data_IF_504685559454
#
_entry.id   IF_504685559454
#
_cell.length_a   1.000
_cell.length_b   1.000
_cell.length_c   1.000
_cell.angle_alpha   90.00
_cell.angle_beta   90.00
_cell.angle_gamma   90.00
#
_symmetry.space_group_name_H-M   'P 1'
#
loop_
_entity.id
_entity.type
_entity.pdbx_description
1 polymer ?
#
# COMPACT_ATOMS: atom_id res chain seq x y z
N UNK A 1 -0.08 14.97 -26.11
CA UNK A 1 0.70 13.68 -26.62
C UNK A 1 0.21 11.99 -25.63
N UNK A 2 -0.19 11.20 -26.00
CA UNK A 2 -0.30 9.87 -25.52
C UNK A 2 0.75 9.74 -24.22
N UNK A 3 0.50 8.78 -23.67
CA UNK A 3 1.72 8.40 -22.85
C UNK A 3 2.79 7.06 -23.14
N UNK A 4 2.17 6.69 -24.01
CA UNK A 4 3.20 5.34 -25.05
C UNK A 4 3.96 6.29 -26.13
N UNK A 5 3.42 7.35 -26.89
CA UNK A 5 3.94 8.60 -27.56
C UNK A 5 4.86 9.03 -26.88
N UNK A 6 4.79 9.75 -25.08
CA UNK A 6 5.65 10.40 -24.70
C UNK A 6 6.74 9.23 -23.83
N UNK A 7 6.72 7.90 -24.01
CA UNK A 7 7.71 7.09 -23.53
C UNK A 7 8.28 6.23 -24.61
N UNK A 8 8.29 6.17 -26.14
CA UNK A 8 8.59 5.90 -27.11
C UNK A 8 9.72 7.41 -27.34
N UNK A 9 8.90 8.45 -27.37
CA UNK A 9 10.12 9.83 -27.81
C UNK A 9 11.46 9.75 -27.02
N UNK A 10 10.79 9.30 -25.29
CA UNK A 10 12.25 9.29 -24.67
C UNK A 10 12.99 8.25 -24.92
N UNK A 11 12.72 6.87 -25.32
CA UNK A 11 13.67 6.18 -25.70
C UNK A 11 14.55 6.56 -27.48
N UNK A 12 13.77 7.15 -27.82
CA UNK A 12 14.84 7.53 -29.09
C UNK A 12 15.32 8.87 -28.89
N UNK A 13 15.09 9.80 -27.77
CA UNK A 13 16.25 10.55 -27.48
C UNK A 13 17.36 10.24 -26.79
N UNK A 14 17.06 9.00 -25.58
CA UNK A 14 18.12 8.26 -25.38
C UNK A 14 19.13 7.33 -26.21
N UNK A 15 18.74 7.61 -27.64
CA UNK A 15 19.70 6.84 -28.96
C UNK A 15 19.47 5.45 -28.75
N UNK A 16 18.53 4.58 -28.11
CA UNK A 16 18.24 3.19 -27.87
C UNK A 16 16.83 3.19 -29.32
N UNK A 17 17.56 2.11 -30.08
CA UNK A 17 16.03 1.34 -30.89
C UNK A 17 15.66 0.26 -30.36
N UNK A 18 14.69 0.24 -30.35
CA UNK A 18 13.71 -1.11 -29.76
C UNK A 18 14.55 -2.26 -29.29
N UNK A 19 15.03 -2.94 -29.88
CA UNK A 19 15.68 -3.77 -29.99
C UNK A 19 17.11 -4.12 -29.05
N UNK A 20 18.02 -2.84 -28.69
CA UNK A 20 18.79 -2.43 -27.82
C UNK A 20 18.06 -2.08 -26.44
N UNK A 21 16.92 -1.30 -26.72
CA UNK A 21 16.18 -1.12 -25.30
C UNK A 21 15.32 -2.49 -24.95
N UNK A 22 15.02 -3.45 -25.35
CA UNK A 22 14.58 -4.77 -25.04
C UNK A 22 15.78 -5.43 -24.60
N UNK A 23 16.95 -5.45 -25.14
CA UNK A 23 17.80 -6.56 -24.46
C UNK A 23 18.49 -5.56 -22.82
N UNK A 24 18.52 -4.00 -23.01
CA UNK A 24 18.76 -3.65 -21.86
C UNK A 24 17.75 -3.47 -20.33
N UNK A 25 16.64 -4.05 -20.81
CA UNK A 25 15.72 -4.06 -19.85
C UNK A 25 15.00 -5.81 -19.42
N UNK A 26 15.66 -6.41 -20.64
CA UNK A 26 15.72 -7.89 -20.28
C UNK A 26 14.13 -8.73 -20.52
N UNK A 27 14.17 -7.79 -21.79
CA UNK A 27 12.49 -7.95 -22.32
C UNK A 27 12.32 -8.50 -23.65
N UNK A 28 11.27 -9.35 -24.33
CA UNK A 28 10.91 -9.48 -25.95
C UNK A 28 11.11 -8.22 -26.60
N UNK A 29 11.47 -7.75 -28.01
CA UNK A 29 11.52 -6.77 -28.70
C UNK A 29 9.71 -7.06 -29.04
N UNK A 30 8.98 -7.75 -28.94
CA UNK A 30 7.52 -7.60 -29.74
C UNK A 30 6.69 -6.96 -28.21
N UNK A 31 7.04 -7.00 -26.86
CA UNK A 31 6.23 -6.18 -25.35
C UNK A 31 7.07 -4.57 -25.60
N UNK A 32 7.82 -4.10 -26.04
CA UNK A 32 8.26 -3.03 -26.43
C UNK A 32 7.30 -2.51 -27.74
N UNK A 33 7.56 -2.85 -28.46
CA UNK A 33 6.69 -2.60 -29.40
C UNK A 33 5.24 -2.28 -29.24
N UNK A 34 4.44 -3.55 -28.72
CA UNK A 34 3.03 -3.63 -28.28
C UNK A 34 2.81 -2.37 -27.56
N UNK A 35 3.87 -2.03 -26.54
CA UNK A 35 3.38 -1.18 -25.39
C UNK A 35 3.96 0.51 -26.02
N UNK A 36 4.57 0.51 -27.33
CA UNK A 36 4.86 1.74 -27.73
C UNK A 36 3.63 1.92 -29.04
N UNK A 37 3.25 0.93 -29.53
CA UNK A 37 2.21 1.02 -30.69
C UNK A 37 0.49 1.37 -29.77
N UNK A 38 0.87 1.30 -28.18
CA UNK A 38 -0.63 1.29 -27.27
C UNK A 38 -1.18 0.14 -27.84
N UNK A 39 -0.75 -0.87 -28.24
CA UNK A 39 -1.98 -2.25 -28.22
C UNK A 39 -1.66 -3.02 -26.92
N UNK A 40 -0.68 -2.84 -26.07
CA UNK A 40 -0.35 -2.72 -24.51
C UNK A 40 -0.68 -1.53 -23.64
N UNK A 41 -1.94 -1.68 -22.83
CA UNK A 41 -1.32 -0.18 -22.39
C UNK A 41 -0.61 -0.40 -21.56
N UNK A 42 -0.01 0.94 -21.47
CA UNK A 42 1.87 0.61 -20.12
C UNK A 42 1.04 0.26 -18.90
N UNK A 43 -0.11 0.74 -18.21
CA UNK A 43 -1.26 0.48 -16.84
C UNK A 43 -1.21 -0.93 -17.05
N UNK A 44 -1.27 -1.98 -18.19
CA UNK A 44 -1.29 -3.11 -17.65
C UNK A 44 -0.26 -3.86 -17.57
N UNK A 45 1.29 -3.39 -17.81
CA UNK A 45 2.46 -3.94 -17.52
C UNK A 45 2.76 -4.69 -16.38
N UNK A 46 2.89 -5.80 -16.31
CA UNK A 46 3.51 -6.09 -14.26
C UNK A 46 4.66 -5.04 -14.44
N UNK A 47 4.42 -5.00 -12.75
CA UNK A 47 5.30 -3.42 -11.85
C UNK A 47 6.88 -4.25 -12.26
N UNK A 48 7.25 -5.11 -11.82
CA UNK A 48 8.68 -5.73 -11.82
C UNK A 48 9.06 -5.39 -13.55
N UNK A 49 8.19 -5.32 -14.87
CA UNK A 49 8.67 -5.08 -16.33
C UNK A 49 9.01 -3.32 -15.99
N UNK A 50 7.84 -3.08 -15.89
CA UNK A 50 7.58 -1.30 -15.85
C UNK A 50 8.48 -0.56 -15.39
N UNK A 51 9.39 -0.82 -13.98
CA UNK A 51 10.16 -0.93 -13.18
C UNK A 51 11.55 -1.02 -13.78
N UNK A 52 11.71 -2.26 -15.22
CA UNK A 52 12.74 -1.67 -15.53
C UNK A 52 13.03 -1.29 -16.73
N UNK A 53 11.20 -0.64 -17.10
CA UNK A 53 11.52 -0.24 -18.62
C UNK A 53 11.55 1.16 -18.08
N UNK A 54 11.23 1.81 -17.30
CA UNK A 54 11.34 3.15 -16.52
C UNK A 54 12.28 3.70 -16.62
N UNK A 55 13.31 2.63 -14.94
CA UNK A 55 14.42 2.77 -14.97
C UNK A 55 15.22 2.98 -15.65
N UNK A 56 15.60 2.10 -17.12
CA UNK A 56 16.68 2.26 -18.11
C UNK A 56 16.02 3.59 -19.20
N UNK A 57 14.82 4.08 -19.16
CA UNK A 57 15.10 5.66 -19.87
C UNK A 57 14.75 6.94 -18.63
N UNK A 58 14.93 6.65 -17.16
CA UNK A 58 15.42 7.82 -16.52
C UNK A 58 14.51 8.52 -16.29
N UNK A 59 12.96 7.72 -16.27
CA UNK A 59 11.74 7.94 -16.24
C UNK A 59 11.09 7.56 -14.50
N UNK A 60 10.59 9.29 -13.80
CA UNK A 60 9.63 8.66 -12.77
C UNK A 60 8.71 7.87 -12.82
N UNK A 61 8.19 6.69 -12.16
CA UNK A 61 7.02 5.86 -12.57
C UNK A 61 5.46 7.42 -12.30
N UNK A 62 6.04 7.48 -11.19
CA UNK A 62 4.80 7.96 -10.04
C UNK A 62 4.78 9.09 -11.18
N UNK A 63 5.64 10.11 -11.62
CA UNK A 63 5.37 11.42 -12.62
C UNK A 63 4.45 11.32 -13.70
N UNK A 64 5.16 10.34 -14.39
CA UNK A 64 5.04 9.47 -15.95
C UNK A 64 3.25 9.46 -15.42
N UNK A 65 3.10 8.60 -14.48
CA UNK A 65 1.21 7.90 -14.30
C UNK A 65 0.49 9.08 -14.66
N UNK A 66 1.03 9.96 -13.22
CA UNK A 66 0.06 11.31 -12.84
C UNK A 66 -0.11 12.36 -13.54
N UNK A 67 0.64 11.90 -14.67
CA UNK A 67 0.85 13.17 -15.99
C UNK A 67 0.12 12.92 -16.88
N UNK A 68 0.11 11.40 -17.63
CA UNK A 68 -0.85 10.88 -18.71
C UNK A 68 -1.95 10.07 -17.74
N UNK A 69 -1.81 9.77 -16.77
CA UNK A 69 -3.64 8.98 -16.18
C UNK A 69 -3.78 9.55 -14.86
N UNK A 70 -5.22 9.48 -14.63
CA UNK A 70 -5.88 9.94 -13.84
C UNK A 70 -5.84 9.27 -12.53
N UNK A 71 -4.81 8.08 -12.62
CA UNK A 71 -5.33 7.27 -11.73
C UNK A 71 -5.22 7.87 -9.51
N UNK A 72 -3.94 8.34 -9.72
CA UNK A 72 -4.07 9.59 -8.55
C UNK A 72 -5.20 10.32 -7.99
N UNK A 73 -5.75 11.25 -9.22
CA UNK A 73 -7.23 11.70 -8.64
C UNK A 73 -8.29 10.81 -7.89
N UNK A 74 -8.45 9.78 -8.88
CA UNK A 74 -9.69 8.82 -8.62
C UNK A 74 -9.06 8.09 -7.59
N UNK A 75 -8.39 7.93 -6.98
CA UNK A 75 -7.72 7.06 -5.91
C UNK A 75 -8.07 7.97 -5.04
N UNK A 76 -7.70 8.77 -5.11
CA UNK A 76 -8.09 10.40 -3.72
C UNK A 76 -9.40 10.37 -3.65
N UNK A 77 -10.13 10.61 -4.92
CA UNK A 77 -11.86 10.87 -4.97
C UNK A 77 -12.12 9.83 -3.63
N UNK A 78 -12.06 8.51 -4.14
CA UNK A 78 -12.67 7.34 -3.65
C UNK A 78 -12.04 7.29 -2.17
N UNK A 79 -10.72 7.39 -2.14
CA UNK A 79 -10.58 7.73 -0.55
C UNK A 79 -11.06 8.37 -0.02
N UNK A 80 -11.43 9.85 -0.26
CA UNK A 80 -12.06 11.14 0.33
C UNK A 80 -13.17 10.70 0.80
N UNK A 81 -13.97 9.86 -0.28
CA UNK A 81 -15.26 9.56 -0.33
C UNK A 81 -15.76 8.55 1.05
N UNK A 82 -14.74 7.17 0.83
CA UNK A 82 -14.39 6.30 1.68
C UNK A 82 -14.47 7.05 3.54
N UNK A 83 -13.71 7.99 3.45
CA UNK A 83 -13.38 8.61 5.01
C UNK A 83 -14.49 9.29 5.56
N UNK A 84 -15.24 10.17 4.49
CA UNK A 84 -16.60 10.92 4.73
C UNK A 84 -17.51 9.98 5.43
N UNK A 85 -17.38 8.57 4.52
CA UNK A 85 -18.54 7.64 4.79
C UNK A 85 -18.49 6.56 6.12
N UNK A 86 -17.32 6.83 6.65
CA UNK A 86 -16.51 5.91 7.67
C UNK A 86 -15.61 6.48 8.73
N UNK A 87 -15.95 7.78 9.43
CA UNK A 87 -15.45 8.46 10.71
C UNK A 87 -14.94 8.18 11.69
N UNK A 88 -14.18 8.04 11.70
CA UNK A 88 -13.20 7.96 13.08
C UNK A 88 -14.03 7.68 14.51
N UNK A 89 -13.79 7.47 15.09
CA UNK A 89 -14.26 6.57 16.28
C UNK A 89 -13.38 7.99 17.30
N UNK A 90 -13.86 8.89 18.05
CA UNK A 90 -12.71 9.04 19.59
C UNK A 90 -13.21 9.31 20.26
N UNK A 91 -14.41 8.72 20.59
CA UNK A 91 -15.02 8.63 22.35
C UNK A 91 -14.34 7.92 22.97
N UNK A 92 -13.86 8.03 23.87
CA UNK A 92 -12.22 7.34 24.87
C UNK A 92 -13.24 5.81 25.31
N UNK A 93 -14.40 6.10 25.75
CA UNK A 93 -15.63 4.95 26.36
C UNK A 93 -15.35 4.02 25.26
N UNK A 94 -15.90 4.48 23.58
CA UNK A 94 -16.07 2.99 22.72
C UNK A 94 -14.81 3.00 22.48
N UNK A 95 -13.39 3.41 22.62
CA UNK A 95 -12.41 3.37 21.82
C UNK A 95 -11.76 2.09 23.22
N UNK A 96 -11.99 2.32 24.33
CA UNK A 96 -11.42 1.53 25.55
C UNK A 96 -12.10 0.20 24.88
N UNK A 97 -13.46 0.06 25.56
CA UNK A 97 -14.41 -0.94 24.90
C UNK A 97 -13.82 -1.90 23.75
N UNK A 98 -13.51 -1.23 22.72
CA UNK A 98 -13.68 -1.58 21.68
C UNK A 98 -11.87 -2.41 21.67
N UNK A 99 -11.26 -1.87 22.13
CA UNK A 99 -9.51 -2.70 22.01
C UNK A 99 -9.36 -3.26 23.11
N UNK A 100 -10.33 -3.62 24.03
CA UNK A 100 -10.39 -4.37 25.04
C UNK A 100 -10.90 -5.89 24.27
N UNK A 101 -12.30 -5.74 24.04
CA UNK A 101 -12.55 -6.31 22.98
C UNK A 101 -11.61 -7.32 21.84
N UNK A 102 -10.58 -6.78 21.52
CA UNK A 102 -9.91 -6.92 20.48
C UNK A 102 -9.17 -7.97 20.77
N UNK A 103 -8.01 -7.21 21.89
CA UNK A 103 -7.27 -7.96 22.41
C UNK A 103 -8.08 -9.85 23.39
N UNK A 104 -9.30 -9.57 23.91
CA UNK A 104 -9.86 -10.78 24.66
C UNK A 104 -10.29 -11.65 23.18
N UNK A 105 -10.19 -11.06 22.24
CA UNK A 105 -10.65 -11.90 20.47
C UNK A 105 -9.36 -12.63 20.41
N UNK A 106 -8.58 -11.76 20.62
CA UNK A 106 -6.84 -12.46 20.15
C UNK A 106 -6.17 -13.44 20.83
N UNK A 107 -6.92 -13.11 22.04
CA UNK A 107 -6.32 -14.21 23.06
C UNK A 107 -6.66 -15.76 23.05
N UNK A 108 -8.33 -15.41 22.38
CA UNK A 108 -8.98 -16.51 22.16
C UNK A 108 -8.31 -17.62 20.93
N UNK A 109 -7.96 -16.43 19.70
CA UNK A 109 -7.29 -17.24 18.22
C UNK A 109 -6.65 -17.92 18.51
N UNK A 110 -5.70 -17.14 18.87
CA UNK A 110 -4.24 -17.28 18.57
C UNK A 110 -3.26 -18.24 19.75
N UNK A 111 -4.29 -18.63 20.73
CA UNK A 111 -4.00 -19.52 21.53
C UNK A 111 -2.62 -18.60 22.50
N UNK A 112 -2.78 -17.15 22.98
CA UNK A 112 -1.64 -16.68 23.25
C UNK A 112 -1.28 -16.73 24.97
N UNK A 113 -0.20 -17.10 25.05
CA UNK A 113 0.64 -17.64 26.27
C UNK A 113 -0.41 -16.56 27.09
N UNK A 114 0.13 -16.91 28.52
CA UNK A 114 -0.68 -15.70 29.27
C UNK A 114 0.38 -14.86 29.30
N UNK A 115 1.93 -14.85 29.42
CA UNK A 115 2.71 -13.44 29.19
C UNK A 115 2.68 -12.74 28.57
N UNK A 116 2.75 -13.00 26.87
CA UNK A 116 2.18 -12.40 26.03
C UNK A 116 0.75 -11.17 26.16
N UNK A 117 -0.16 -12.23 27.01
CA UNK A 117 -1.47 -11.76 27.07
C UNK A 117 -1.46 -10.71 28.03
N UNK A 118 -0.55 -10.88 29.12
CA UNK A 118 -0.46 -9.76 30.22
C UNK A 118 0.62 -8.39 29.61
N UNK A 119 1.30 -8.89 28.69
CA UNK A 119 2.35 -7.48 28.04
C UNK A 119 1.42 -6.37 27.32
N UNK A 120 0.31 -7.43 26.30
CA UNK A 120 -0.38 -6.37 25.74
C UNK A 120 -1.56 -5.90 26.33
N UNK A 121 -2.15 -6.33 27.20
CA UNK A 121 -2.69 -6.04 28.94
C UNK A 121 -2.41 -4.79 29.81
N UNK A 122 -1.13 -4.79 30.12
CA UNK A 122 -0.33 -3.71 30.14
C UNK A 122 -0.25 -2.68 29.40
N UNK A 123 -0.04 -2.54 28.19
CA UNK A 123 0.16 -1.83 27.32
C UNK A 123 -1.13 -1.00 26.86
N UNK A 124 -1.91 -1.83 26.93
CA UNK A 124 -3.70 -1.29 26.75
C UNK A 124 -3.46 -0.53 27.94
N UNK A 125 -3.43 -1.23 29.63
CA UNK A 125 -3.75 -0.16 30.56
C UNK A 125 -3.28 1.15 30.20
N UNK A 126 -1.64 1.19 30.11
CA UNK A 126 -0.82 2.17 29.62
C UNK A 126 -1.20 3.24 28.89
N UNK A 127 -1.65 2.57 27.59
CA UNK A 127 -1.92 3.66 26.65
C UNK A 127 -3.10 4.73 27.00
N UNK A 128 -4.07 3.58 27.61
CA UNK A 128 -5.64 4.83 28.34
C UNK A 128 -5.64 5.18 29.49
N UNK A 129 -4.42 5.43 30.21
CA UNK A 129 -4.01 6.11 31.31
C UNK A 129 -3.50 7.37 30.66
N UNK A 130 -2.50 7.26 29.73
CA UNK A 130 -1.85 8.32 28.61
C UNK A 130 -2.99 9.31 28.28
N UNK A 131 -4.01 8.52 27.76
CA UNK A 131 -5.10 9.50 27.06
C UNK A 131 -6.00 10.33 27.80
N UNK A 132 -5.71 9.62 28.97
CA UNK A 132 -6.48 10.93 30.04
C UNK A 132 -6.73 12.30 30.44
N UNK A 133 -5.65 12.73 29.76
CA UNK A 133 -5.52 14.33 29.68
C UNK A 133 -5.58 14.94 28.32
N UNK A 134 -5.85 14.23 27.60
CA UNK A 134 -6.38 14.75 25.98
C UNK A 134 -7.49 14.29 25.43
N UNK A 135 -8.83 14.33 26.98
CA UNK A 135 -9.91 13.60 26.66
C UNK A 135 -10.62 15.00 26.84
N UNK A 136 -11.45 16.03 25.63
CA UNK A 136 -12.16 16.85 26.07
C UNK A 136 -13.04 16.75 26.55
N UNK A 137 -13.71 18.07 26.74
CA UNK A 137 -15.22 17.78 27.69
C UNK A 137 -16.67 17.19 26.95
N UNK A 138 -16.49 16.91 25.74
CA UNK A 138 -17.19 15.84 24.96
C UNK A 138 -16.98 14.27 24.99
N UNK A 139 -15.95 13.97 25.70
CA UNK A 139 -15.43 12.98 26.23
C UNK A 139 -14.99 12.30 24.82
N UNK A 140 -14.29 12.96 23.90
CA UNK A 140 -13.35 12.33 22.52
C UNK A 140 -11.82 13.03 22.91
N UNK A 141 -11.21 12.23 22.42
CA UNK A 141 -9.84 12.14 21.84
C UNK A 141 -9.27 13.01 20.62
N UNK A 142 -7.92 13.80 20.92
CA UNK A 142 -7.95 14.76 19.49
C UNK A 142 -7.27 13.54 18.48
N UNK A 143 -7.43 14.31 17.31
CA UNK A 143 -7.11 13.19 16.09
C UNK A 143 -5.32 12.80 16.45
N UNK A 144 -4.71 14.19 16.81
CA UNK A 144 -3.46 13.95 16.60
C UNK A 144 -3.39 12.69 18.31
N UNK A 145 -3.88 13.02 19.32
CA UNK A 145 -3.87 12.27 20.02
C UNK A 145 -4.17 10.23 19.77
N UNK A 146 -5.28 10.18 18.92
CA UNK A 146 -5.10 9.37 18.45
C UNK A 146 -4.05 8.32 17.25
N UNK A 147 -3.51 9.68 16.54
CA UNK A 147 -2.66 8.81 15.60
C UNK A 147 -1.15 8.69 16.59
N UNK A 148 -1.08 9.34 18.02
CA UNK A 148 0.15 9.06 18.94
C UNK A 148 -0.05 7.90 19.49
N UNK A 149 -1.23 7.26 20.13
CA UNK A 149 -1.76 6.27 21.27
C UNK A 149 -2.70 5.17 20.48
N UNK A 150 -3.49 4.95 19.56
CA UNK A 150 -4.22 4.36 19.41
C UNK A 150 -3.83 3.37 17.45
N UNK A 151 -3.46 4.25 16.86
CA UNK A 151 -2.98 3.85 15.95
C UNK A 151 -1.77 3.14 15.77
N UNK A 152 -0.85 3.27 16.74
CA UNK A 152 0.72 1.96 16.92
C UNK A 152 0.40 0.84 17.66
N UNK A 153 -0.92 0.82 18.66
CA UNK A 153 -1.64 -0.22 18.96
C UNK A 153 -2.36 -0.91 18.35
N UNK A 154 -3.37 -0.32 17.50
CA UNK A 154 -3.65 -1.44 16.50
C UNK A 154 -2.86 -2.04 15.76
N UNK A 155 -1.65 -0.76 14.92
CA UNK A 155 -0.87 -1.71 14.08
C UNK A 155 -0.13 -2.95 15.34
N UNK A 156 0.18 -3.15 16.09
CA UNK A 156 0.76 -4.23 17.01
C UNK A 156 0.06 -5.13 17.26
N UNK A 157 -1.50 -5.05 17.34
CA UNK A 157 -2.74 -6.17 17.53
C UNK A 157 -2.88 -6.48 16.19
N UNK A 158 -2.26 -5.67 15.01
CA UNK A 158 -2.55 -6.52 13.35
C UNK A 158 -1.76 -7.37 13.33
N UNK A 159 -0.27 -6.97 13.33
CA UNK A 159 0.66 -7.80 13.31
C UNK A 159 1.00 -9.49 14.01
N UNK A 160 0.15 -9.39 15.00
CA UNK A 160 0.05 -10.61 15.98
C UNK A 160 -0.98 -11.76 15.17
N UNK A 161 -2.03 -11.08 14.57
CA UNK A 161 -2.80 -12.01 13.73
C UNK A 161 -2.49 -12.54 12.59
N UNK A 162 -1.41 -11.68 12.02
CA UNK A 162 -0.93 -11.62 10.47
C UNK A 162 0.14 -13.31 10.65
N UNK A 163 0.79 -12.95 11.64
CA UNK A 163 2.50 -13.98 11.96
C UNK A 163 3.39 -13.57 11.12
N UNK A 164 4.42 -14.19 10.82
CA UNK A 164 5.23 -13.82 9.62
C UNK A 164 5.54 -13.81 8.44
N UNK A 165 5.61 -12.60 8.00
CA UNK A 165 5.74 -12.91 6.29
C UNK A 165 7.29 -12.33 6.13
N UNK A 166 7.68 -13.30 5.43
CA UNK A 166 9.15 -12.77 4.68
C UNK A 166 9.22 -11.98 3.37
N UNK A 167 8.90 -11.93 2.10
CA UNK A 167 8.94 -11.35 1.55
C UNK A 167 8.47 -9.40 1.61
N UNK A 168 9.67 -9.17 1.47
CA UNK A 168 9.80 -7.36 1.35
C UNK A 168 8.89 -6.21 1.21
N UNK A 169 8.24 -6.50 0.11
CA UNK A 169 7.12 -6.01 -0.44
C UNK A 169 5.86 -6.28 0.03
N UNK A 170 5.33 -7.46 0.27
CA UNK A 170 4.34 -7.67 1.11
C UNK A 170 4.33 -7.48 2.38
N UNK A 171 5.56 -7.37 3.01
CA UNK A 171 5.85 -6.21 4.38
C UNK A 171 5.83 -5.27 4.19
N UNK A 172 6.35 -4.31 3.11
CA UNK A 172 5.92 -3.07 3.50
C UNK A 172 4.48 -3.16 3.02
N UNK A 173 3.58 -3.58 2.14
CA UNK A 173 2.02 -3.12 1.74
C UNK A 173 1.61 -3.48 3.29
N UNK A 174 1.72 -4.60 3.69
CA UNK A 174 1.07 -5.08 4.93
C UNK A 174 1.09 -3.83 5.73
N UNK A 175 2.85 -3.40 6.39
CA UNK A 175 2.80 -2.66 7.48
C UNK A 175 2.35 -1.54 7.08
N UNK A 176 2.41 -0.39 5.72
CA UNK A 176 1.71 0.63 5.55
C UNK A 176 0.08 0.34 5.38
N UNK A 177 -0.57 -0.66 5.00
CA UNK A 177 -2.07 -0.88 5.58
C UNK A 177 -2.45 -0.46 6.96
N UNK A 178 -1.93 -1.13 7.60
CA UNK A 178 -2.04 -1.44 9.41
C UNK A 178 -1.67 0.07 9.90
N UNK A 179 -0.91 0.94 9.49
CA UNK A 179 -0.96 2.30 10.09
C UNK A 179 -2.44 2.78 9.19
N UNK A 180 -3.40 2.59 8.72
CA UNK A 180 -4.17 2.32 7.93
C UNK A 180 -5.68 1.77 8.91
N UNK A 181 -7.04 2.71 8.58
CA UNK A 181 -7.76 2.00 8.79
C UNK A 181 -8.39 1.09 7.70
N UNK A 182 -8.19 0.95 6.61
CA UNK A 182 -8.60 0.05 5.85
C UNK A 182 -8.02 -1.22 6.22
N UNK A 183 -9.24 -2.11 5.26
CA UNK A 183 -8.92 -3.55 5.34
C UNK A 183 -8.41 -3.96 3.62
N UNK A 184 -8.48 -5.03 3.75
CA UNK A 184 -8.33 -5.54 2.20
C UNK A 184 -9.18 -5.30 1.30
N UNK A 185 -10.45 -5.75 2.00
CA UNK A 185 -11.64 -5.41 1.25
C UNK A 185 -11.56 -3.65 0.57
N UNK A 186 -11.25 -2.69 1.97
CA UNK A 186 -11.27 -1.42 0.91
C UNK A 186 -10.15 -1.41 0.05
N UNK A 187 -9.09 -1.79 0.37
CA UNK A 187 -7.64 -1.85 -0.96
C UNK A 187 -8.08 -2.75 -2.18
N UNK A 188 -9.52 -3.46 -2.32
CA UNK A 188 -9.55 -4.13 -3.10
C UNK A 188 -10.42 -3.04 -4.49
N UNK A 189 -11.49 -2.66 -3.69
CA UNK A 189 -12.48 -2.07 -4.04
C UNK A 189 -11.36 -0.59 -4.57
N UNK A 190 -10.32 0.16 -3.76
CA UNK A 190 -10.14 1.32 -4.32
C UNK A 190 -8.99 1.04 -5.39
N UNK A 191 -8.55 -0.10 -5.15
CA UNK A 191 -7.80 -0.55 -6.62
C UNK A 191 -8.29 -1.07 -7.81
N UNK A 192 -9.62 -1.59 -7.07
CA UNK A 192 -10.05 -2.46 -8.84
C UNK A 192 -9.01 -4.03 -8.55
N UNK A 193 -8.36 -4.53 -7.19
CA UNK A 193 -7.98 -6.08 -7.48
C UNK A 193 -9.03 -6.39 -6.86
N UNK A 194 -9.48 -7.62 -6.71
CA UNK A 194 -9.90 -8.85 -6.21
C UNK A 194 -9.32 -9.17 -4.52
N UNK A 195 -10.05 -9.20 -3.55
CA UNK A 195 -9.58 -9.70 -1.95
C UNK A 195 -9.21 -10.99 -2.36
N UNK A 196 -9.26 -11.84 -3.19
CA UNK A 196 -8.97 -13.18 -3.28
C UNK A 196 -7.56 -13.05 -3.55
N UNK A 197 -7.12 -11.89 -4.74
CA UNK A 197 -6.05 -11.91 -5.18
C UNK A 197 -4.94 -11.14 -3.77
N UNK A 198 -5.58 -10.20 -3.52
CA UNK A 198 -4.89 -9.63 -2.55
C UNK A 198 -4.29 -10.54 -1.25
N UNK A 199 -5.26 -11.59 -0.97
CA UNK A 199 -4.85 -12.55 0.43
C UNK A 199 -3.96 -13.61 -0.41
N UNK A 200 -3.85 -13.94 -1.69
CA UNK A 200 -2.59 -14.67 -2.21
C UNK A 200 -1.36 -13.78 -2.45
N UNK A 201 -1.40 -12.42 -2.74
CA UNK A 201 -0.21 -12.16 -2.79
C UNK A 201 0.08 -11.74 -1.12
N UNK A 202 -0.40 -11.90 -0.07
CA UNK A 202 -0.47 -11.87 1.51
C UNK A 202 0.50 -13.19 1.60
N UNK A 203 -0.27 -14.52 1.51
CA UNK A 203 0.00 -15.75 1.33
C UNK A 203 1.34 -16.35 0.88
N UNK A 204 1.96 -15.36 -0.20
CA UNK A 204 2.59 -15.49 -1.44
C UNK A 204 2.19 -16.41 -1.89
N UNK A 205 1.43 -16.89 -2.15
CA UNK A 205 0.81 -17.77 -3.76
C UNK A 205 0.99 -16.82 -5.15
N UNK A 206 0.69 -15.48 -4.81
CA UNK A 206 1.18 -14.92 -5.69
C UNK A 206 2.34 -13.64 -5.21
N UNK A 207 2.60 -12.98 -6.52
CA UNK A 207 3.38 -11.84 -6.38
C UNK A 207 2.96 -10.21 -6.36
N UNK A 208 3.25 -9.02 -5.36
CA UNK A 208 2.42 -7.92 -5.49
C UNK A 208 3.13 -7.23 -6.87
N UNK A 209 4.80 -7.93 -7.21
CA UNK A 209 5.33 -7.21 -8.07
C UNK A 209 4.75 -7.92 -9.46
N UNK A 210 4.22 -8.97 -9.65
CA UNK A 210 3.22 -9.32 -10.58
C UNK A 210 1.90 -8.67 -10.95
N UNK A 211 1.62 -7.80 -10.02
CA UNK A 211 0.32 -6.97 -10.36
C UNK A 211 0.71 -5.78 -11.60
N UNK A 212 -0.42 -5.50 -12.37
CA UNK A 212 -0.30 -4.12 -13.27
C UNK A 212 0.40 -3.20 -12.58
N UNK A 213 0.99 -2.19 -13.47
CA UNK A 213 1.78 -1.25 -12.68
C UNK A 213 0.59 -0.11 -12.29
N UNK A 214 -0.56 -0.37 -13.03
CA UNK A 214 -1.75 0.71 -12.34
C UNK A 214 -2.15 0.21 -11.07
N UNK A 215 -2.22 -0.70 -10.60
CA UNK A 215 -2.93 -2.01 -9.29
C UNK A 215 -1.87 -0.91 -8.35
N UNK A 216 -0.26 -1.48 -8.70
CA UNK A 216 0.80 -1.32 -7.73
C UNK A 216 0.50 0.09 -7.58
N UNK A 217 0.66 1.46 -8.22
CA UNK A 217 0.83 2.82 -8.26
C UNK A 217 -0.80 3.02 -7.35
N UNK A 218 -1.94 2.23 -7.74
CA UNK A 218 -2.95 2.88 -6.11
C UNK A 218 -2.73 2.00 -5.16
N UNK A 219 -2.38 0.81 -5.29
CA UNK A 219 -2.02 0.48 -3.61
C UNK A 219 -1.22 1.51 -3.48
N UNK A 220 -0.25 2.45 -3.68
CA UNK A 220 0.93 2.94 -3.28
C UNK A 220 0.07 4.79 -2.86
N UNK A 221 -0.82 4.62 -3.84
CA UNK A 221 -1.30 6.13 -3.46
C UNK A 221 -2.85 6.46 -2.50
N UNK A 222 -3.10 5.03 -2.30
CA UNK A 222 -4.16 4.33 -0.93
C UNK A 222 -3.33 4.64 0.84
N UNK A 223 -2.10 3.84 0.28
CA UNK A 223 -1.29 3.44 1.49
C UNK A 223 -0.26 5.04 1.80
N UNK A 224 -0.64 6.09 0.85
CA UNK A 224 0.52 7.14 0.81
C UNK A 224 1.95 6.84 0.82
N UNK A 225 2.46 6.14 -0.19
CA UNK A 225 3.56 5.51 -0.24
C UNK A 225 4.02 6.06 -1.41
N UNK A 226 5.37 6.21 -1.79
CA UNK A 226 5.74 5.80 -2.94
C UNK A 226 6.41 4.89 -3.65
N UNK A 227 5.76 4.51 -4.84
CA UNK A 227 6.12 3.30 -5.71
C UNK A 227 7.74 2.70 -5.43
N UNK A 228 8.65 3.59 -5.11
CA UNK A 228 10.04 2.99 -5.39
C UNK A 228 10.40 2.60 -3.64
N UNK A 229 10.02 3.15 -2.56
CA UNK A 229 9.68 2.79 -1.42
C UNK A 229 9.49 1.66 -1.13
N UNK A 230 7.91 0.99 -1.77
CA UNK A 230 7.21 -0.28 -1.50
C UNK A 230 7.98 -1.36 -2.09
N UNK A 231 8.10 -1.16 -3.89
CA UNK A 231 8.26 -2.02 -5.03
C UNK A 231 9.73 -2.53 -5.01
N UNK A 232 10.60 -2.29 -3.91
CA UNK A 232 12.52 -2.19 -3.71
C UNK A 232 12.58 -2.27 -5.49
N UNK A 233 12.53 -0.50 -6.04
CA UNK A 233 12.57 -0.42 -7.14
C UNK A 233 14.07 0.39 -7.39
N UNK A 234 14.98 -0.59 -7.97
CA UNK A 234 16.30 -0.09 -8.53
C UNK A 234 16.12 0.97 -8.82
N UNK A 235 16.85 2.17 -8.02
CA UNK A 235 17.54 3.39 -7.86
C UNK A 235 18.50 3.20 -8.38
N UNK A 236 18.81 3.03 -9.69
CA UNK A 236 20.41 2.58 -9.98
C UNK A 236 20.95 4.65 -9.77
N UNK A 237 21.31 4.04 -8.46
CA UNK A 237 22.30 5.50 -8.38
C UNK A 237 23.72 4.75 -9.02
N UNK A 238 24.14 5.12 -9.92
CA UNK A 238 25.34 5.13 -10.56
C UNK A 238 25.84 6.80 -11.20
#
# INVERSE_FOLDING_TARGET
MRGYEAFQKRRQEMGYSQRIFAEKVGLPVQEVQVCERGRQVLTGLPTDKAIKMFSALEISISDFYDEYYPYKAETNEKVNMWKKNNPREYRYDILKSRLYNRIHKLKKRLDLDETRFLELSKLYRSIFESLIPFIGEDGKISNQAYIKYIIPYLHELKWLQEGDVEDSVSCKIIDALFYTEYSYSDLSDFCGISVRHLRRCKSQEADFRKLSIEASLKICYVLNKELEDVFDCLINKQ
#
